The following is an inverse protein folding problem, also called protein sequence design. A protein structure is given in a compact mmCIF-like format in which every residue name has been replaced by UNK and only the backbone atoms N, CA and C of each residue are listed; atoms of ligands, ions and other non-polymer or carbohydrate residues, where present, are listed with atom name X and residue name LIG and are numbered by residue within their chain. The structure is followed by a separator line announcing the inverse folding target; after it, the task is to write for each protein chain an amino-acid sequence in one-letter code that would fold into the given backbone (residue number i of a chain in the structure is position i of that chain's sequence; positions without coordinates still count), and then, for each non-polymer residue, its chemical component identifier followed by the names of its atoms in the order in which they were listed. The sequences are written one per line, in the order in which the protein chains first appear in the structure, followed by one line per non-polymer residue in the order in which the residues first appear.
data_IF_609471641020
#
_entry.id   IF_609471641020
#
_cell.length_a   1.000
_cell.length_b   1.000
_cell.length_c   1.000
_cell.angle_alpha   90.00
_cell.angle_beta   90.00
_cell.angle_gamma   90.00
#
_symmetry.space_group_name_H-M   'P 1'
#
loop_
_entity.id
_entity.type
_entity.pdbx_description
1 polymer ?
#
# COMPACT_ATOMS: atom_id res chain seq x y z
N UNK A 1 -16.42 -2.82 31.53
CA UNK A 1 -15.66 -2.81 30.22
C UNK A 1 -15.06 -1.44 30.25
N UNK A 2 -13.93 -1.26 29.65
CA UNK A 2 -13.15 0.30 29.77
C UNK A 2 -14.21 1.37 28.97
N UNK A 3 -14.37 2.61 29.27
CA UNK A 3 -15.00 3.45 28.60
C UNK A 3 -14.13 4.12 27.43
N UNK A 4 -12.79 3.87 27.38
CA UNK A 4 -11.92 4.34 26.20
C UNK A 4 -12.12 3.79 24.96
N UNK A 5 -12.34 4.60 23.99
CA UNK A 5 -12.51 3.64 22.21
C UNK A 5 -11.43 3.08 22.49
N UNK A 6 -11.71 1.86 21.85
CA UNK A 6 -10.42 1.22 21.28
C UNK A 6 -9.91 1.49 20.20
N UNK A 7 -8.83 2.15 19.54
CA UNK A 7 -8.01 2.75 18.58
C UNK A 7 -7.98 1.33 18.11
N UNK A 8 -8.97 1.53 17.01
CA UNK A 8 -9.02 0.27 15.71
C UNK A 8 -8.97 1.30 14.73
N UNK A 9 -8.79 0.77 13.20
CA UNK A 9 -8.65 0.73 11.85
C UNK A 9 -10.45 0.75 11.77
N UNK A 10 -11.23 2.27 11.02
CA UNK A 10 -12.50 2.22 11.06
C UNK A 10 -12.74 1.37 9.43
N UNK A 11 -14.02 0.85 9.68
CA UNK A 11 -14.39 -0.13 8.36
C UNK A 11 -14.46 0.83 6.81
N UNK A 12 -14.32 0.55 5.97
CA UNK A 12 -15.50 1.51 5.06
C UNK A 12 -16.46 1.82 4.80
N UNK A 13 -17.76 0.96 5.86
CA UNK A 13 -19.29 1.48 6.24
C UNK A 13 -18.99 2.89 7.13
N UNK A 14 -17.83 2.83 8.25
CA UNK A 14 -17.63 3.88 8.76
C UNK A 14 -16.70 4.97 8.06
N UNK A 15 -16.42 4.97 7.15
CA UNK A 15 -15.40 5.77 6.55
C UNK A 15 -16.61 6.77 5.72
N UNK A 16 -17.62 5.33 4.74
CA UNK A 16 -18.55 6.67 4.23
C UNK A 16 -19.65 7.17 5.04
N UNK A 17 -19.87 6.66 5.84
CA UNK A 17 -20.64 7.17 6.90
C UNK A 17 -20.36 8.41 7.77
N UNK A 18 -18.72 8.59 7.98
CA UNK A 18 -18.33 9.56 8.46
C UNK A 18 -17.95 10.80 7.15
N UNK A 19 -17.94 10.34 6.43
CA UNK A 19 -18.10 11.55 4.92
C UNK A 19 -19.47 11.68 4.64
N UNK A 20 -20.58 11.12 4.99
CA UNK A 20 -21.77 11.39 4.66
C UNK A 20 -21.95 12.69 5.79
N UNK A 21 -22.26 12.46 7.26
CA UNK A 21 -22.28 13.34 7.98
C UNK A 21 -21.43 14.36 7.70
N UNK A 22 -20.12 14.58 7.12
CA UNK A 22 -19.31 15.63 6.56
C UNK A 22 -20.34 16.68 5.69
N UNK A 23 -20.55 15.71 4.40
CA UNK A 23 -21.42 16.41 3.83
C UNK A 23 -22.70 17.05 4.33
N UNK A 24 -23.42 16.75 5.04
CA UNK A 24 -24.87 16.71 5.36
C UNK A 24 -24.69 17.88 6.35
N UNK A 25 -23.52 18.22 6.80
CA UNK A 25 -22.90 19.80 7.87
C UNK A 25 -22.45 20.92 7.16
N UNK A 26 -22.17 20.55 6.07
CA UNK A 26 -20.88 21.65 5.14
C UNK A 26 -21.50 21.54 3.85
N UNK A 27 -23.16 21.38 3.79
CA UNK A 27 -23.46 21.05 2.06
C UNK A 27 -23.03 22.20 0.81
N UNK A 28 -22.66 23.24 1.65
CA UNK A 28 -21.93 24.15 0.45
C UNK A 28 -20.75 24.37 0.05
N UNK A 29 -19.59 23.16 0.94
CA UNK A 29 -18.39 23.11 1.23
C UNK A 29 -18.19 21.91 0.20
N UNK A 30 -19.29 20.53 0.43
CA UNK A 30 -19.08 19.48 0.61
C UNK A 30 -19.78 18.71 -0.05
N UNK A 31 -19.44 17.63 -0.82
CA UNK A 31 -20.65 16.81 -1.80
C UNK A 31 -20.03 15.14 -1.78
N UNK A 32 -20.83 14.74 -1.26
CA UNK A 32 -20.59 13.00 -1.60
C UNK A 32 -21.17 12.47 -2.74
N UNK A 33 -20.42 11.09 -3.42
CA UNK A 33 -21.56 11.16 -4.88
C UNK A 33 -20.25 9.54 -4.95
N UNK A 34 -21.83 8.60 -5.43
CA UNK A 34 -20.88 7.04 -6.02
C UNK A 34 -20.50 7.37 -7.18
N UNK A 35 -19.16 7.05 -7.14
CA UNK A 35 -18.53 6.80 -8.71
C UNK A 35 -18.67 5.52 -9.57
N UNK A 36 -18.78 4.25 -9.20
CA UNK A 36 -19.12 3.39 -9.20
C UNK A 36 -19.69 1.99 -8.08
N UNK A 37 -19.31 0.97 -8.72
CA UNK A 37 -19.45 -0.08 -8.44
C UNK A 37 -18.27 -1.23 -8.39
N UNK A 38 -17.88 -1.84 -7.17
CA UNK A 38 -16.77 -3.08 -7.60
C UNK A 38 -17.54 -4.54 -8.08
N UNK A 39 -16.60 -5.15 -8.21
CA UNK A 39 -17.15 -6.62 -8.67
C UNK A 39 -18.13 -7.43 -7.88
N UNK A 40 -17.95 -7.19 -6.68
CA UNK A 40 -19.11 -7.92 -5.58
C UNK A 40 -20.56 -6.59 -5.17
N UNK A 41 -20.18 -5.62 -5.85
CA UNK A 41 -21.36 -4.55 -6.30
C UNK A 41 -21.32 -3.62 -4.89
N UNK A 42 -20.41 -3.49 -4.33
CA UNK A 42 -20.18 -2.50 -3.52
C UNK A 42 -19.85 -0.82 -3.47
N UNK A 43 -20.31 -0.07 -3.29
CA UNK A 43 -20.38 1.16 -4.02
C UNK A 43 -19.03 2.02 -3.54
N UNK A 44 -18.48 2.76 -4.60
CA UNK A 44 -17.08 3.73 -4.62
C UNK A 44 -17.54 4.72 -4.29
N UNK A 45 -17.31 5.81 -2.90
CA UNK A 45 -17.52 6.87 -3.07
C UNK A 45 -16.40 7.50 -3.34
N UNK A 46 -16.47 9.16 -3.27
CA UNK A 46 -15.77 10.40 -3.78
C UNK A 46 -16.47 11.40 -2.51
N UNK A 47 -15.84 11.69 -2.11
CA UNK A 47 -15.81 12.87 -0.84
C UNK A 47 -15.51 14.00 -1.63
N UNK A 48 -15.99 15.00 -2.55
CA UNK A 48 -15.60 16.32 -2.85
C UNK A 48 -15.55 17.89 -1.61
N UNK A 49 -14.65 18.31 -1.77
CA UNK A 49 -14.97 19.68 -0.70
C UNK A 49 -13.86 20.55 -1.79
N UNK A 50 -14.45 21.84 -1.46
CA UNK A 50 -14.25 23.06 -2.76
C UNK A 50 -14.88 23.29 -4.09
N UNK A 51 -14.65 24.52 -4.67
CA UNK A 51 -15.64 24.10 -5.68
C UNK A 51 -14.61 25.05 -6.91
N UNK A 52 -13.22 24.58 -6.67
CA UNK A 52 -12.16 25.69 -7.37
C UNK A 52 -12.20 24.49 -8.68
N UNK A 53 -11.40 25.36 -9.96
CA UNK A 53 -11.12 24.54 -11.19
C UNK A 53 -9.85 23.88 -10.99
N UNK A 54 -8.84 24.03 -10.34
CA UNK A 54 -7.52 23.23 -9.85
C UNK A 54 -8.44 22.27 -8.88
N UNK A 55 -7.97 20.79 -9.45
CA UNK A 55 -8.12 19.52 -8.57
C UNK A 55 -6.73 18.65 -7.72
N UNK A 56 -7.14 18.52 -6.59
CA UNK A 56 -6.19 17.51 -6.69
C UNK A 56 -7.32 16.01 -6.17
N UNK A 57 -6.74 14.80 -6.51
CA UNK A 57 -7.63 13.29 -6.05
C UNK A 57 -6.89 12.79 -4.85
N UNK A 58 -7.45 12.32 -3.79
CA UNK A 58 -6.53 11.65 -2.69
C UNK A 58 -7.44 10.10 -3.12
N UNK A 59 -6.69 9.23 -3.00
CA UNK A 59 -7.06 7.93 -3.34
C UNK A 59 -6.08 7.30 -1.88
N UNK A 60 -8.06 6.57 -1.00
CA UNK A 60 -7.58 5.69 0.02
C UNK A 60 -7.99 4.51 -0.26
N UNK A 61 -7.60 3.31 0.65
CA UNK A 61 -7.67 1.78 0.45
C UNK A 61 -7.59 1.20 -0.95
N UNK A 62 -6.50 1.64 -1.50
CA UNK A 62 -5.42 0.86 -2.83
C UNK A 62 -5.57 -0.42 -2.46
N UNK A 63 -5.02 -0.76 -1.31
CA UNK A 63 -4.65 -2.76 -0.83
C UNK A 63 -5.86 -2.82 0.40
N UNK A 64 -6.45 -3.64 0.65
CA UNK A 64 -6.82 -4.49 1.85
C UNK A 64 -6.65 -4.18 2.84
N UNK A 65 -5.07 -4.75 2.96
CA UNK A 65 -4.48 -4.54 4.16
C UNK A 65 -3.59 -3.46 4.72
N UNK A 66 -3.70 -2.31 4.36
CA UNK A 66 -3.20 -0.71 3.85
C UNK A 66 -4.73 -0.05 4.75
N UNK A 67 -5.03 0.17 6.09
CA UNK A 67 -5.98 0.30 6.23
C UNK A 67 -6.35 2.06 6.68
N UNK A 68 -5.05 2.30 7.07
CA UNK A 68 -5.13 3.91 7.50
C UNK A 68 -5.10 5.28 6.78
N UNK A 69 -4.95 4.98 5.79
CA UNK A 69 -5.30 5.49 4.15
C UNK A 69 -6.41 6.25 4.37
N UNK A 70 -7.66 5.45 4.57
CA UNK A 70 -9.18 6.04 4.67
C UNK A 70 -9.49 7.38 5.72
N UNK A 71 -8.90 6.96 6.95
CA UNK A 71 -8.74 7.84 8.39
C UNK A 71 -8.21 8.88 7.56
N UNK A 72 -6.80 9.48 7.30
CA UNK A 72 -5.87 10.02 6.56
C UNK A 72 -6.75 11.21 5.52
N UNK A 73 -7.72 10.08 4.88
CA UNK A 73 -8.52 11.01 3.45
C UNK A 73 -9.28 12.14 4.27
N UNK A 74 -10.20 11.48 5.50
CA UNK A 74 -10.85 12.33 6.29
C UNK A 74 -10.31 13.51 7.08
N UNK A 75 -9.12 12.70 7.75
CA UNK A 75 -8.80 14.39 8.62
C UNK A 75 -7.98 15.17 7.60
N UNK A 76 -7.63 15.02 6.39
CA UNK A 76 -7.49 16.27 5.41
C UNK A 76 -8.55 16.69 5.04
N UNK A 77 -9.83 15.93 4.60
CA UNK A 77 -10.96 16.04 4.70
C UNK A 77 -11.72 17.56 5.70
N UNK A 78 -11.42 17.16 6.32
CA UNK A 78 -11.62 17.77 8.21
C UNK A 78 -10.92 19.14 7.40
N UNK A 79 -9.55 19.00 7.27
CA UNK A 79 -8.64 20.47 8.17
C UNK A 79 -9.24 21.34 6.39
N UNK A 80 -8.71 20.59 5.20
CA UNK A 80 -9.31 21.33 3.99
C UNK A 80 -10.74 22.26 4.55
N UNK A 81 -11.40 21.81 5.21
CA UNK A 81 -13.09 21.86 5.21
C UNK A 81 -12.22 24.12 6.75
N UNK A 82 -11.59 23.52 7.46
CA UNK A 82 -11.18 23.94 8.69
C UNK A 82 -10.41 25.52 8.04
N UNK A 83 -9.84 24.95 7.18
CA UNK A 83 -8.09 26.37 6.60
C UNK A 83 -9.09 26.42 5.00
N UNK A 84 -9.91 27.40 5.34
CA UNK A 84 -9.84 28.35 3.68
C UNK A 84 -9.06 27.71 2.51
N UNK A 85 -8.22 28.88 3.44
CA UNK A 85 -6.78 28.74 2.64
C UNK A 85 -6.46 27.66 1.36
N UNK A 86 -6.67 26.34 1.96
CA UNK A 86 -6.13 24.97 1.39
C UNK A 86 -7.56 25.27 -0.01
N UNK A 87 -8.44 25.44 0.30
CA UNK A 87 -9.67 25.14 -1.25
C UNK A 87 -9.78 26.12 -1.71
N UNK A 88 -9.43 27.48 -1.19
CA UNK A 88 -9.30 29.16 -2.45
C UNK A 88 -9.27 28.59 -3.35
N UNK A 89 -8.16 27.89 -4.03
CA UNK A 89 -8.07 27.78 -5.57
C UNK A 89 -7.78 26.35 -6.10
N UNK A 90 -8.00 25.50 -4.75
CA UNK A 90 -7.85 24.06 -5.26
C UNK A 90 -9.06 23.24 -4.57
N UNK A 91 -9.98 22.52 -5.13
CA UNK A 91 -10.98 21.72 -5.19
C UNK A 91 -9.88 20.18 -4.90
N UNK A 92 -10.49 19.30 -3.86
CA UNK A 92 -9.94 18.22 -3.39
C UNK A 92 -10.72 17.34 -3.16
N UNK A 93 -10.94 15.83 -3.79
CA UNK A 93 -11.82 14.91 -3.73
C UNK A 93 -10.78 13.78 -3.27
N UNK A 94 -11.75 12.98 -2.57
CA UNK A 94 -11.27 11.76 -1.55
C UNK A 94 -11.83 10.53 -2.26
N UNK A 95 -11.29 9.65 -2.78
CA UNK A 95 -11.90 8.29 -2.75
C UNK A 95 -12.17 7.39 -1.61
N UNK A 96 -12.81 7.02 -0.80
CA UNK A 96 -12.88 6.91 0.39
C UNK A 96 -12.07 5.46 0.58
N UNK A 97 -12.73 4.30 -0.77
CA UNK A 97 -11.75 3.26 -0.91
C UNK A 97 -11.72 2.58 -2.03
N UNK A 98 -10.75 2.31 -2.78
CA UNK A 98 -10.07 1.90 -4.43
C UNK A 98 -11.08 0.47 -4.55
N UNK A 99 -10.75 -0.52 -3.41
CA UNK A 99 -10.94 -1.84 -3.45
C UNK A 99 -12.07 -2.08 -2.23
N UNK A 100 -13.19 -2.06 -2.46
CA UNK A 100 -13.76 -1.88 -0.85
C UNK A 100 -14.90 -3.73 -0.80
N UNK A 101 -14.26 -4.39 -2.01
CA UNK A 101 -14.15 -5.76 -1.81
C UNK A 101 -13.11 -6.43 -1.44
N UNK A 102 -11.81 -6.31 -1.47
CA UNK A 102 -10.85 -6.43 -0.68
C UNK A 102 -10.73 -5.83 0.71
N UNK A 103 -10.77 -4.30 1.25
CA UNK A 103 -11.31 -4.19 2.37
C UNK A 103 -12.39 -5.10 3.21
N UNK A 104 -13.16 -5.45 2.44
CA UNK A 104 -14.07 -6.32 3.26
C UNK A 104 -13.49 -7.62 4.15
N UNK A 105 -12.27 -8.13 3.14
CA UNK A 105 -12.04 -9.48 3.24
C UNK A 105 -10.55 -9.47 4.24
N UNK A 106 -10.22 -7.92 4.48
CA UNK A 106 -9.19 -7.66 5.50
C UNK A 106 -9.64 -7.76 6.81
N UNK A 107 -9.77 -8.98 8.00
CA UNK A 107 -10.46 -9.02 9.14
C UNK A 107 -9.59 -8.54 10.22
N UNK A 108 -8.57 -7.93 10.37
CA UNK A 108 -8.20 -7.54 11.30
C UNK A 108 -7.65 -6.31 11.94
N UNK A 109 -8.93 -5.08 12.78
CA UNK A 109 -9.11 -4.07 12.26
C UNK A 109 -8.15 -3.33 13.62
N UNK A 110 -7.69 -4.18 14.63
CA UNK A 110 -7.04 -3.92 16.25
C UNK A 110 -5.80 -4.64 16.18
N UNK A 111 -5.07 -5.28 15.15
CA UNK A 111 -3.79 -6.00 15.64
C UNK A 111 -3.04 -5.72 16.57
N UNK A 112 -2.69 -6.93 17.70
CA UNK A 112 -1.67 -6.59 19.19
C UNK A 112 -0.61 -6.98 18.68
N UNK A 113 -0.15 -7.82 17.31
CA UNK A 113 0.94 -8.05 16.67
C UNK A 113 0.82 -8.29 15.46
N UNK A 114 2.48 -8.75 14.91
CA UNK A 114 2.57 -9.05 13.77
C UNK A 114 1.48 -10.46 13.65
N UNK A 115 1.41 -11.41 14.18
CA UNK A 115 0.76 -12.97 14.43
C UNK A 115 -1.11 -12.20 13.86
N UNK A 116 -1.10 -12.01 14.96
CA UNK A 116 -2.80 -11.30 15.18
C UNK A 116 -2.88 -10.74 13.59
N UNK A 117 -2.05 -10.02 13.20
CA UNK A 117 -2.08 -9.09 12.25
C UNK A 117 -2.38 -10.27 10.72
N UNK A 118 -1.81 -10.97 10.56
CA UNK A 118 -1.47 -11.91 9.55
C UNK A 118 -2.70 -12.65 9.78
N UNK A 119 -3.31 -12.79 10.91
CA UNK A 119 -4.38 -14.10 10.91
C UNK A 119 -5.51 -13.56 9.95
N UNK A 120 -5.78 -12.32 10.23
CA UNK A 120 -7.05 -11.84 9.20
C UNK A 120 -6.37 -11.11 8.01
N UNK A 121 -5.07 -11.50 7.43
CA UNK A 121 -4.94 -10.54 6.57
C UNK A 121 -5.49 -11.48 5.10
N UNK A 122 -5.76 -10.32 4.22
CA UNK A 122 -5.90 -10.38 2.99
C UNK A 122 -5.07 -9.43 1.75
N UNK A 123 -5.22 -9.93 0.90
CA UNK A 123 -4.04 -8.89 -0.26
C UNK A 123 -4.53 -9.47 -1.50
N UNK A 124 -5.53 -8.89 -2.33
CA UNK A 124 -5.84 -9.43 -4.04
C UNK A 124 -4.22 -10.26 -4.67
N UNK A 125 -4.82 -10.97 -5.75
CA UNK A 125 -3.59 -10.81 -6.40
C UNK A 125 -3.66 -9.69 -7.26
N UNK A 126 -1.90 -9.51 -7.87
CA UNK A 126 -1.97 -8.10 -8.72
C UNK A 126 -3.21 -7.54 -9.97
N UNK A 127 -3.69 -9.10 -10.34
CA UNK A 127 -4.49 -8.14 -11.77
C UNK A 127 -5.77 -8.82 -10.67
N UNK A 128 -6.07 -8.32 -9.71
CA UNK A 128 -7.13 -7.86 -8.72
C UNK A 128 -7.26 -6.73 -8.23
N UNK A 129 -5.90 -5.76 -8.08
CA UNK A 129 -5.35 -4.37 -7.05
C UNK A 129 -5.96 -3.57 -7.93
N UNK A 130 -7.04 -3.00 -7.71
CA UNK A 130 -7.63 -1.41 -8.62
C UNK A 130 -6.42 -0.67 -9.03
N UNK A 131 -5.44 -0.59 -8.68
CA UNK A 131 -4.26 0.49 -8.94
C UNK A 131 -3.69 -0.35 -10.25
N UNK A 132 -3.06 -1.60 -10.11
CA UNK A 132 -2.07 -2.42 -10.65
C UNK A 132 -2.44 -3.44 -11.78
N UNK A 133 -4.31 -3.55 -11.36
CA UNK A 133 -4.94 -3.92 -12.43
C UNK A 133 -4.03 -4.10 -14.25
N UNK A 134 -4.11 -2.60 -14.62
CA UNK A 134 -3.76 -2.40 -15.69
C UNK A 134 -2.42 -2.92 -16.34
N UNK A 135 -1.84 -2.63 -15.62
CA UNK A 135 -0.13 -3.16 -16.06
C UNK A 135 -0.12 -4.64 -16.43
N UNK A 136 -1.50 -5.62 -15.80
CA UNK A 136 -1.40 -7.08 -15.57
C UNK A 136 -2.69 -7.09 -16.60
N UNK A 137 -3.69 -6.68 -17.43
CA UNK A 137 -4.70 -7.06 -17.55
C UNK A 137 -5.15 -5.97 -19.15
N UNK A 138 -5.64 -6.09 -19.89
CA UNK A 138 -5.79 -5.96 -21.31
C UNK A 138 -7.32 -4.45 -20.80
N UNK A 139 -7.51 -3.94 -21.52
CA UNK A 139 -8.38 -2.73 -21.09
C UNK A 139 -9.65 -3.37 -21.06
N UNK A 140 -10.35 -4.34 -22.08
CA UNK A 140 -11.41 -5.18 -21.61
C UNK A 140 -11.90 -5.92 -20.54
N UNK A 141 -10.80 -6.34 -19.83
CA UNK A 141 -10.58 -7.38 -18.80
C UNK A 141 -10.78 -6.29 -17.40
N UNK A 142 -10.29 -5.11 -17.41
CA UNK A 142 -10.23 -4.36 -16.11
C UNK A 142 -10.98 -4.35 -15.30
N UNK A 143 -10.73 -4.79 -13.79
CA UNK A 143 -11.93 -4.64 -12.60
C UNK A 143 -12.99 -3.21 -12.85
N UNK A 144 -14.18 -3.44 -12.43
CA UNK A 144 -14.91 -2.01 -12.56
C UNK A 144 -14.27 -1.08 -12.11
N UNK A 145 -13.65 -1.34 -10.53
CA UNK A 145 -13.17 -0.38 -9.60
C UNK A 145 -12.04 0.35 -10.35
N UNK A 146 -10.92 -0.76 -11.34
CA UNK A 146 -10.11 0.84 -11.75
C UNK A 146 -10.41 1.18 -12.95
N UNK A 147 -11.79 0.86 -13.55
CA UNK A 147 -12.49 2.08 -14.76
C UNK A 147 -13.10 3.42 -13.32
N UNK A 148 -13.90 2.33 -12.72
CA UNK A 148 -14.08 4.02 -11.57
C UNK A 148 -13.06 4.69 -11.30
N UNK A 149 -12.05 4.35 -10.77
CA UNK A 149 -11.29 5.12 -10.55
C UNK A 149 -9.80 6.06 -11.60
N UNK A 150 -10.07 5.23 -12.85
CA UNK A 150 -9.93 5.87 -14.31
C UNK A 150 -10.28 7.02 -14.82
N UNK A 151 -12.11 6.61 -14.58
CA UNK A 151 -13.21 7.99 -15.08
C UNK A 151 -13.19 8.99 -13.93
N UNK A 152 -12.71 8.71 -12.63
CA UNK A 152 -12.73 10.11 -11.79
C UNK A 152 -11.54 10.86 -12.06
N UNK A 153 -10.26 10.02 -12.24
CA UNK A 153 -9.25 10.95 -13.17
C UNK A 153 -9.82 11.85 -13.95
N UNK A 154 -9.99 10.85 -15.43
CA UNK A 154 -10.66 11.81 -16.53
C UNK A 154 -11.58 12.77 -16.21
N UNK A 155 -12.52 12.87 -15.49
CA UNK A 155 -13.51 13.83 -15.19
C UNK A 155 -13.09 14.98 -14.04
N UNK A 156 -11.94 14.47 -13.60
CA UNK A 156 -11.43 15.62 -12.45
C UNK A 156 -9.72 16.45 -12.61
N UNK A 157 -9.27 15.48 -13.95
CA UNK A 157 -7.81 16.08 -14.30
C UNK A 157 -6.96 16.71 -13.25
N UNK A 158 -7.01 15.72 -12.34
CA UNK A 158 -5.90 15.87 -11.24
C UNK A 158 -4.57 16.65 -11.48
N UNK A 159 -3.71 17.59 -11.03
CA UNK A 159 -2.95 18.12 -11.11
C UNK A 159 -1.65 17.00 -10.34
N UNK A 160 -2.28 16.43 -9.27
CA UNK A 160 -1.49 15.85 -8.17
C UNK A 160 -2.96 14.44 -7.85
N UNK A 161 -2.59 13.44 -8.03
CA UNK A 161 -3.29 12.52 -7.36
C UNK A 161 -2.35 12.05 -5.97
N UNK A 162 -2.42 11.83 -4.85
CA UNK A 162 -2.03 11.38 -3.83
C UNK A 162 -2.40 9.98 -3.20
N UNK A 163 -2.13 8.54 -3.67
CA UNK A 163 -2.09 7.25 -3.48
C UNK A 163 -2.05 7.42 -2.03
N UNK A 164 -2.51 6.53 -0.71
CA UNK A 164 -2.59 6.54 0.60
C UNK A 164 -2.14 4.77 0.56
N UNK A 165 -1.01 4.60 0.60
CA UNK A 165 -0.59 3.15 1.06
C UNK A 165 0.20 2.89 2.24
N UNK A 166 0.25 1.97 2.62
CA UNK A 166 1.20 1.14 3.93
C UNK A 166 1.86 -0.15 4.12
N UNK A 167 2.66 -0.23 4.64
CA UNK A 167 3.97 -1.27 4.98
C UNK A 167 3.55 -1.82 6.11
N UNK A 168 2.90 -3.22 6.18
CA UNK A 168 2.99 -3.96 7.62
C UNK A 168 4.45 -3.64 8.46
N UNK A 169 5.53 -3.90 7.84
CA UNK A 169 6.10 -3.48 9.23
C UNK A 169 7.67 -2.58 8.03
N UNK A 170 8.13 -1.45 8.60
CA UNK A 170 9.15 -0.94 7.42
C UNK A 170 9.48 0.50 8.23
N UNK A 171 9.84 1.23 7.19
CA UNK A 171 9.71 3.04 7.52
C UNK A 171 8.82 3.26 6.28
N UNK A 172 8.59 4.89 6.34
CA UNK A 172 8.08 5.22 5.49
C UNK A 172 8.34 6.23 4.41
N UNK A 173 8.04 6.11 3.22
CA UNK A 173 8.15 6.73 2.18
C UNK A 173 7.67 7.57 0.92
N UNK A 174 8.23 7.73 0.14
CA UNK A 174 7.12 8.27 -1.23
C UNK A 174 7.78 8.08 -2.26
N UNK A 175 7.05 7.25 -3.34
CA UNK A 175 7.23 7.45 -4.68
C UNK A 175 6.36 8.21 -5.47
N UNK A 176 7.40 8.86 -6.12
CA UNK A 176 6.58 10.11 -7.36
C UNK A 176 6.83 9.95 -9.04
N UNK A 177 5.73 9.54 -9.46
CA UNK A 177 5.67 9.33 -10.92
C UNK A 177 6.06 10.96 -11.86
N UNK A 178 6.67 11.93 -11.51
CA UNK A 178 7.09 12.57 -11.42
C UNK A 178 7.51 13.32 -10.57
N UNK A 179 8.72 14.15 -10.39
CA UNK A 179 9.52 15.18 -9.44
C UNK A 179 8.64 16.14 -8.75
N UNK A 180 8.67 16.37 -7.32
CA UNK A 180 7.90 17.31 -6.58
C UNK A 180 8.61 18.06 -5.46
N UNK A 181 9.74 19.14 -6.33
CA UNK A 181 10.70 19.88 -5.77
C UNK A 181 10.37 20.23 -4.53
N UNK A 182 10.71 20.02 -3.61
CA UNK A 182 11.10 20.40 -1.59
C UNK A 182 9.91 19.68 -0.88
N UNK A 183 9.71 18.41 -1.63
CA UNK A 183 8.59 17.44 -0.70
C UNK A 183 9.61 16.99 0.46
N UNK A 184 10.54 16.36 0.07
CA UNK A 184 11.67 15.74 1.30
C UNK A 184 11.55 16.24 2.56
N UNK A 185 12.25 17.71 2.77
CA UNK A 185 12.41 18.28 3.76
C UNK A 185 11.03 18.18 5.05
N UNK A 186 9.78 18.70 4.82
CA UNK A 186 8.14 18.36 5.60
C UNK A 186 7.95 16.67 5.48
N UNK A 187 8.32 16.17 4.43
CA UNK A 187 8.23 14.41 4.73
C UNK A 187 9.10 13.99 5.48
N UNK A 188 10.43 14.37 5.62
CA UNK A 188 10.97 13.66 6.49
C UNK A 188 11.06 14.70 7.95
N UNK A 189 10.56 15.76 8.19
CA UNK A 189 10.51 16.38 9.46
C UNK A 189 8.95 15.89 10.01
N UNK A 190 8.02 15.57 9.47
CA UNK A 190 6.95 15.00 9.85
C UNK A 190 7.42 13.68 10.38
N UNK A 191 7.70 12.71 9.33
CA UNK A 191 8.33 11.64 9.83
C UNK A 191 8.93 11.79 11.41
N UNK A 192 10.40 12.51 11.64
CA UNK A 192 10.80 12.59 12.77
C UNK A 192 10.10 13.43 13.97
N UNK A 193 9.36 14.13 13.79
CA UNK A 193 8.21 14.51 15.06
C UNK A 193 7.49 13.28 15.18
N UNK A 194 7.21 12.32 14.45
CA UNK A 194 6.21 11.27 14.87
C UNK A 194 6.43 10.42 15.44
N UNK A 195 7.94 10.12 15.21
CA UNK A 195 9.06 9.14 15.42
C UNK A 195 8.70 7.71 14.56
N UNK A 196 8.81 8.25 13.19
CA UNK A 196 8.47 7.05 12.25
C UNK A 196 10.00 7.07 11.32
N UNK A 197 11.01 6.15 11.31
CA UNK A 197 11.85 6.12 10.13
C UNK A 197 11.62 6.36 8.78
N UNK A 198 12.60 6.94 8.28
CA UNK A 198 12.42 6.98 6.51
C UNK A 198 12.75 5.44 6.29
N UNK A 199 12.34 5.39 5.19
CA UNK A 199 13.12 3.85 4.33
C UNK A 199 13.73 4.91 3.03
N UNK A 200 15.13 4.87 3.57
CA UNK A 200 15.98 5.34 2.23
C UNK A 200 16.37 4.24 1.56
N UNK A 201 16.22 3.46 1.17
CA UNK A 201 16.26 2.03 0.07
C UNK A 201 15.42 1.59 0.32
N UNK A 202 14.19 1.78 -0.32
CA UNK A 202 12.59 0.93 -0.34
C UNK A 202 13.15 0.60 -1.40
N UNK A 203 12.34 -0.97 -1.24
CA UNK A 203 12.66 -2.00 -2.35
C UNK A 203 11.82 -2.01 -3.14
N UNK A 204 10.54 -1.86 -3.04
CA UNK A 204 9.83 -1.15 -4.41
C UNK A 204 10.01 -0.47 -5.61
N UNK A 205 10.92 0.68 -4.64
CA UNK A 205 11.56 1.50 -5.66
C UNK A 205 12.75 1.30 -5.97
N UNK A 206 13.17 -0.01 -6.39
CA UNK A 206 14.69 -0.61 -6.11
C UNK A 206 15.10 0.10 -7.90
N UNK A 207 16.06 0.94 -7.61
CA UNK A 207 16.34 1.77 -8.56
C UNK A 207 16.20 2.74 -9.87
N UNK A 208 15.15 3.83 -8.81
CA UNK A 208 14.61 5.04 -9.00
C UNK A 208 15.45 5.34 -8.47
N UNK A 209 15.54 6.77 -9.19
CA UNK A 209 16.56 7.81 -8.22
C UNK A 209 15.86 8.75 -7.36
N UNK A 210 16.67 9.50 -5.90
CA UNK A 210 15.96 10.12 -4.84
C UNK A 210 15.75 11.42 -5.38
N UNK A 211 14.72 12.07 -5.24
CA UNK A 211 14.75 13.43 -4.71
C UNK A 211 15.17 14.20 -3.65
N UNK A 212 15.32 13.47 -2.07
CA UNK A 212 15.99 13.66 -0.77
C UNK A 212 15.39 12.00 -0.38
N UNK A 213 15.98 11.85 1.23
CA UNK A 213 15.75 10.95 2.05
C UNK A 213 13.91 10.64 2.11
N UNK A 214 14.27 9.18 1.27
CA UNK A 214 12.96 7.92 1.50
C UNK A 214 11.81 8.93 0.32
N UNK A 215 12.26 9.73 -0.64
CA UNK A 215 11.55 10.28 -1.64
C UNK A 215 12.21 9.79 -3.04
N UNK A 216 11.39 8.66 -3.51
CA UNK A 216 11.81 8.34 -4.70
C UNK A 216 10.87 8.40 -5.94
N UNK A 217 11.62 8.82 -7.20
CA UNK A 217 11.10 9.68 -8.77
C UNK A 217 11.15 8.47 -9.82
N UNK A 218 10.08 8.17 -10.49
CA UNK A 218 10.07 6.99 -11.24
C UNK A 218 11.20 7.44 -12.24
N UNK A 219 12.07 6.63 -12.87
CA UNK A 219 12.93 7.17 -13.91
C UNK A 219 12.41 7.27 -15.18
N UNK A 220 13.26 7.43 -15.75
CA UNK A 220 12.73 8.13 -17.59
C UNK A 220 12.48 7.13 -18.39
N UNK A 221 11.71 7.11 -18.81
CA UNK A 221 11.17 5.69 -20.19
C UNK A 221 12.91 5.22 -20.54
N UNK A 222 12.50 3.79 -20.62
CA UNK A 222 13.72 3.42 -21.20
C UNK A 222 15.00 2.63 -20.10
N UNK A 223 14.86 3.06 -19.07
CA UNK A 223 15.32 2.83 -17.64
C UNK A 223 15.09 1.07 -17.24
N UNK A 224 15.80 0.42 -17.59
CA UNK A 224 15.07 -1.09 -17.07
C UNK A 224 14.87 -1.12 -15.61
N UNK A 225 14.19 -2.54 -15.23
CA UNK A 225 13.39 -2.72 -13.91
C UNK A 225 14.49 -3.59 -13.54
N UNK A 226 14.55 -3.49 -11.52
CA UNK A 226 15.66 -3.68 -11.21
C UNK A 226 15.17 -5.34 -10.68
N UNK A 227 14.15 -5.52 -10.90
CA UNK A 227 13.44 -6.83 -10.74
C UNK A 227 12.67 -7.13 -12.23
N UNK A 228 13.19 -7.33 -13.06
CA UNK A 228 12.74 -8.21 -14.61
C UNK A 228 11.42 -8.66 -14.16
N UNK A 229 11.34 -9.67 -13.51
CA UNK A 229 10.35 -11.01 -13.29
C UNK A 229 9.42 -10.49 -12.34
N UNK A 230 9.45 -9.57 -11.76
CA UNK A 230 7.83 -8.32 -11.43
C UNK A 230 6.77 -8.10 -12.39
N UNK A 231 5.90 -8.47 -12.26
CA UNK A 231 4.55 -7.45 -13.53
C UNK A 231 4.07 -6.07 -12.36
N UNK A 232 5.22 -4.97 -12.37
CA UNK A 232 5.53 -3.94 -11.65
C UNK A 232 5.63 -2.92 -12.03
N UNK A 233 5.60 -2.96 -13.43
CA UNK A 233 5.48 -1.53 -14.17
C UNK A 233 4.34 -0.32 -14.00
N UNK A 234 4.86 0.58 -12.72
CA UNK A 234 3.92 1.57 -12.53
C UNK A 234 3.83 2.66 -13.94
N UNK A 235 4.19 2.55 -14.77
CA UNK A 235 3.84 3.09 -15.85
C UNK A 235 2.59 2.65 -16.51
N UNK A 236 2.21 1.61 -16.16
CA UNK A 236 1.28 1.01 -16.86
C UNK A 236 -0.26 0.89 -15.79
N UNK A 237 0.44 1.44 -14.86
CA UNK A 237 -0.56 1.19 -14.02
C UNK A 237 -1.97 2.89 -13.19
N UNK A 238 -2.26 2.96 -12.72
CA UNK A 238 -3.54 3.94 -12.90
C UNK A 238 -2.86 4.93 -12.28
N UNK A 239 -1.61 4.71 -11.35
CA UNK A 239 -0.32 6.17 -11.44
C UNK A 239 -0.26 6.55 -12.07
N UNK A 240 -0.12 6.37 -13.40
CA UNK A 240 0.57 7.25 -14.59
C UNK A 240 -0.71 7.57 -15.33
N UNK A 241 -2.43 7.55 -15.09
CA UNK A 241 -2.87 8.06 -15.77
C UNK A 241 -2.97 9.31 -15.65
N UNK A 242 -2.74 9.94 -14.57
CA UNK A 242 -2.77 11.95 -14.65
C UNK A 242 -1.66 12.41 -15.45
N UNK A 243 -0.97 11.71 -15.97
CA UNK A 243 0.11 12.45 -16.87
C UNK A 243 -0.60 12.30 -18.48
N UNK A 244 -1.63 11.95 -18.59
CA UNK A 244 -2.29 12.30 -19.76
C UNK A 244 -3.45 13.73 -19.99
N UNK A 245 -3.38 14.28 -18.49
CA UNK A 245 -3.63 15.34 -18.49
C UNK A 245 -2.68 16.85 -17.79
N UNK A 246 -1.35 16.07 -17.65
CA UNK A 246 -0.22 16.71 -17.19
C UNK A 246 -0.04 16.59 -15.58
N UNK A 247 -0.67 16.17 -14.90
CA UNK A 247 -0.47 15.89 -13.61
C UNK A 247 0.16 14.81 -13.31
N UNK A 248 0.70 14.38 -11.99
CA UNK A 248 1.60 13.63 -11.37
C UNK A 248 0.68 13.00 -10.52
N UNK A 249 1.44 11.31 -10.08
CA UNK A 249 1.05 10.87 -8.85
C UNK A 249 1.92 10.75 -7.72
N UNK A 250 1.88 11.07 -6.33
CA UNK A 250 2.79 10.42 -5.49
C UNK A 250 1.98 9.11 -4.78
N UNK A 251 2.69 8.54 -4.18
CA UNK A 251 2.17 6.87 -3.96
C UNK A 251 2.88 7.49 -2.37
N UNK A 252 2.19 7.39 -0.93
CA UNK A 252 2.67 7.59 0.30
C UNK A 252 2.57 6.37 1.03
N UNK A 253 3.18 5.79 1.55
CA UNK A 253 3.86 4.73 2.22
C UNK A 253 3.70 5.44 3.50
N UNK A 254 3.24 4.43 4.72
CA UNK A 254 3.37 4.59 6.02
C UNK A 254 3.17 3.35 6.66
N UNK A 255 4.50 3.08 7.55
CA UNK A 255 4.38 1.21 8.22
C UNK A 255 2.95 1.19 9.49
N UNK A 256 2.70 0.35 9.87
CA UNK A 256 2.04 -0.15 10.62
C UNK A 256 2.88 -0.34 11.74
N UNK A 257 3.74 -1.22 11.60
CA UNK A 257 5.32 -1.04 12.65
C UNK A 257 6.36 -0.94 12.00
N UNK A 258 7.22 0.33 12.87
CA UNK A 258 8.45 0.78 12.54
C UNK A 258 9.43 -0.05 12.78
N UNK A 259 10.63 0.13 12.22
CA UNK A 259 11.66 -0.53 12.09
C UNK A 259 12.86 0.77 11.80
N UNK A 260 13.98 0.90 12.54
CA UNK A 260 15.16 1.49 12.45
C UNK A 260 15.99 0.74 11.62
N UNK A 261 15.99 -0.48 10.79
CA UNK A 261 16.38 -1.64 10.22
C UNK A 261 16.47 -1.27 8.95
N UNK A 262 15.80 0.07 8.38
CA UNK A 262 15.29 0.03 6.78
C UNK A 262 15.83 1.70 6.82
N UNK A 263 16.61 2.86 7.50
CA UNK A 263 16.91 4.06 7.18
C UNK A 263 18.48 4.35 7.38
N UNK A 264 19.41 3.05 7.67
CA UNK A 264 20.84 3.11 7.77
C UNK A 264 21.63 3.17 6.56
N UNK A 265 22.19 4.57 6.08
CA UNK A 265 22.69 4.69 5.10
C UNK A 265 23.79 4.05 4.54
N UNK A 266 24.81 3.60 5.81
CA UNK A 266 25.97 3.35 5.77
C UNK A 266 26.24 1.78 5.05
N UNK A 267 27.19 1.57 3.97
CA UNK A 267 27.55 0.55 2.95
C UNK A 267 27.48 -0.70 3.73
N UNK A 268 26.41 -1.81 3.01
CA UNK A 268 26.40 -2.88 3.57
C UNK A 268 27.92 -3.88 3.25
N UNK A 269 28.48 -4.64 4.06
CA UNK A 269 29.67 -5.10 3.82
C UNK A 269 29.85 -6.14 2.67
N UNK A 270 28.80 -6.94 2.92
CA UNK A 270 28.51 -7.70 1.63
C UNK A 270 27.18 -8.21 0.70
N UNK A 271 26.95 -6.68 0.29
CA UNK A 271 25.34 -6.81 -0.41
C UNK A 271 24.93 -8.05 -1.19
N UNK A 272 26.06 -8.19 -2.13
CA UNK A 272 25.85 -9.49 -2.93
C UNK A 272 25.43 -10.86 -2.23
N UNK A 273 26.29 -11.37 -0.89
CA UNK A 273 25.95 -12.59 -0.59
C UNK A 273 24.62 -12.45 0.32
N UNK A 274 24.45 -10.79 1.36
CA UNK A 274 23.37 -11.32 1.69
C UNK A 274 21.82 -11.25 0.75
N UNK A 275 21.99 -10.89 -0.64
CA UNK A 275 21.21 -10.71 -1.24
C UNK A 275 20.30 -12.49 -1.87
N UNK A 276 21.75 -12.64 -2.27
CA UNK A 276 21.67 -14.49 -1.99
C UNK A 276 21.43 -15.26 -1.11
N UNK A 277 21.66 -14.68 -0.25
CA UNK A 277 20.99 -15.40 1.57
C UNK A 277 19.71 -15.23 1.54
N UNK A 278 19.34 -14.18 1.38
CA UNK A 278 17.78 -13.68 0.94
C UNK A 278 16.96 -14.30 0.45
N UNK A 279 17.41 -14.11 -0.71
CA UNK A 279 16.59 -15.43 -1.98
C UNK A 279 16.65 -16.58 -1.63
N UNK A 280 17.62 -17.31 -1.21
CA UNK A 280 17.64 -18.55 -0.39
C UNK A 280 16.58 -19.05 0.69
N UNK A 281 16.69 -18.11 1.47
CA UNK A 281 15.34 -17.99 2.30
C UNK A 281 14.10 -17.82 1.96
N UNK A 282 13.99 -17.08 1.15
CA UNK A 282 12.87 -16.88 -0.15
C UNK A 282 12.18 -17.94 -0.25
N UNK A 283 13.24 -18.86 -1.21
CA UNK A 283 13.01 -19.83 -1.97
C UNK A 283 12.43 -21.29 -0.90
N UNK A 284 12.93 -21.04 0.04
CA UNK A 284 12.99 -22.14 1.14
C UNK A 284 11.18 -21.92 2.26
N UNK A 285 11.07 -20.47 2.93
CA UNK A 285 9.83 -20.54 3.02
C UNK A 285 8.68 -20.90 2.26
N UNK A 286 8.71 -20.28 0.93
CA UNK A 286 7.74 -20.55 -0.59
C UNK A 286 7.46 -22.19 -0.77
N UNK A 287 8.81 -22.61 -0.78
CA UNK A 287 8.25 -23.97 -1.22
C UNK A 287 7.70 -24.88 0.38
N UNK A 288 8.05 -23.80 1.68
CA UNK A 288 7.17 -24.79 2.29
C UNK A 288 5.71 -24.73 2.96
N UNK A 289 5.35 -23.41 1.57
CA UNK A 289 3.73 -23.44 1.89
C UNK A 289 3.31 -24.23 0.67
N UNK A 290 3.95 -24.04 -0.43
CA UNK A 290 3.96 -25.08 -1.79
C UNK A 290 3.60 -26.74 -1.43
N UNK A 291 4.52 -26.96 -0.35
CA UNK A 291 4.01 -28.18 0.24
C UNK A 291 2.99 -28.62 1.09
N UNK A 292 2.52 -27.51 1.35
CA UNK A 292 0.98 -27.55 2.25
C UNK A 292 -0.19 -27.44 1.48
N UNK A 293 0.21 -26.71 0.59
CA UNK A 293 -0.90 -26.42 -0.81
C UNK A 293 -1.13 -27.41 -1.31
N UNK A 294 -0.12 -27.78 -1.85
CA UNK A 294 -0.15 -29.26 -2.74
C UNK A 294 -0.45 -30.51 -2.33
N UNK A 295 -0.38 -30.56 -0.99
CA UNK A 295 -1.02 -31.18 -0.10
C UNK A 295 -2.65 -31.11 -0.27
N UNK A 296 -2.99 -30.25 0.52
CA UNK A 296 -4.19 -29.86 1.11
C UNK A 296 -4.96 -29.76 -0.49
N UNK A 297 -4.64 -29.53 -1.66
CA UNK A 297 -5.18 -29.57 -3.18
C UNK A 297 -6.22 -30.37 -3.41
N UNK A 298 -5.89 -31.28 -3.43
CA UNK A 298 -7.04 -32.49 -3.87
C UNK A 298 -8.09 -32.46 -2.34
N UNK A 299 -8.30 -32.20 -1.55
CA UNK A 299 -9.04 -31.59 -0.40
C UNK A 299 -9.87 -30.86 -0.42
N UNK A 300 -9.46 -29.86 -1.32
CA UNK A 300 -10.08 -28.20 -1.60
C UNK A 300 -10.08 -28.16 -3.00
N UNK A 301 -10.87 -29.18 -3.66
CA UNK A 301 -11.53 -29.35 -4.71
C UNK A 301 -13.07 -28.64 -4.76
N UNK A 302 -13.23 -27.19 -5.51
CA UNK A 302 -14.54 -27.14 -5.78
C UNK A 302 -14.34 -25.56 -4.79
N UNK A 303 -13.30 -26.10 -4.34
CA UNK A 303 -13.18 -24.47 -2.90
C UNK A 303 -12.16 -23.81 -3.95
N UNK A 304 -13.03 -22.76 -4.83
CA UNK A 304 -12.78 -21.62 -5.24
C UNK A 304 -12.49 -20.28 -4.44
N UNK A 305 -11.47 -19.49 -4.85
CA UNK A 305 -12.00 -17.91 -3.47
C UNK A 305 -10.64 -17.45 -3.96
N UNK A 306 -11.26 -15.57 -3.24
CA UNK A 306 -9.98 -15.04 -3.28
C UNK A 306 -8.93 -14.72 -2.64
N UNK A 307 -8.70 -15.03 -1.83
CA UNK A 307 -7.71 -16.04 -0.88
C UNK A 307 -7.13 -17.03 -1.31
N UNK A 308 -7.50 -17.98 -2.29
CA UNK A 308 -7.26 -19.36 -2.49
C UNK A 308 -5.60 -18.66 -4.09
N UNK A 309 -6.62 -17.93 -4.70
CA UNK A 309 -5.87 -17.05 -6.00
C UNK A 309 -4.65 -15.85 -5.64
N UNK A 310 -4.90 -15.00 -4.35
CA UNK A 310 -4.10 -14.60 -4.28
C UNK A 310 -2.59 -15.15 -3.16
N UNK A 311 -3.01 -15.88 -2.64
CA UNK A 311 -2.00 -17.04 -2.11
C UNK A 311 -1.14 -17.83 -2.87
N UNK A 312 -1.76 -18.02 -4.04
CA UNK A 312 -0.83 -19.25 -5.26
C UNK A 312 -0.11 -18.10 -6.46
N UNK A 313 -1.13 -16.70 -6.36
CA UNK A 313 -0.28 -15.49 -7.09
C UNK A 313 1.08 -15.70 -6.46
N UNK A 314 1.04 -15.06 -4.85
CA UNK A 314 1.88 -14.86 -4.33
C UNK A 314 3.23 -15.40 -4.24
N UNK A 315 3.46 -16.75 -4.09
CA UNK A 315 4.23 -18.02 -4.45
C UNK A 315 4.40 -17.90 -5.73
N UNK A 316 4.00 -17.80 -6.74
CA UNK A 316 4.31 -18.13 -8.16
C UNK A 316 5.30 -16.71 -8.83
N UNK A 317 5.04 -15.66 -7.97
CA UNK A 317 6.25 -14.32 -8.03
C UNK A 317 7.63 -14.67 -7.40
N UNK A 318 7.57 -15.84 -6.68
CA UNK A 318 8.57 -16.00 -5.69
C UNK A 318 9.98 -16.42 -6.33
N UNK A 319 9.94 -17.61 -7.78
CA UNK A 319 11.08 -17.83 -8.42
C UNK A 319 11.63 -17.23 -9.50
N UNK A 320 11.05 -16.22 -9.67
CA UNK A 320 11.60 -15.07 -10.44
C UNK A 320 11.95 -14.17 -9.90
N UNK A 321 12.00 -13.46 -8.66
CA UNK A 321 12.42 -12.33 -7.88
C UNK A 321 13.41 -12.79 -7.07
N UNK A 322 13.39 -14.37 -6.72
CA UNK A 322 14.77 -15.10 -6.22
C UNK A 322 15.80 -15.02 -7.26
N UNK A 323 15.41 -15.39 -8.39
CA UNK A 323 16.20 -15.33 -9.70
C UNK A 323 17.05 -13.88 -10.01
N UNK A 324 16.12 -12.86 -9.83
CA UNK A 324 16.54 -11.39 -10.00
C UNK A 324 17.74 -10.90 -9.02
N UNK A 325 17.40 -11.41 -7.76
CA UNK A 325 18.56 -11.07 -6.51
C UNK A 325 19.47 -12.04 -6.26
N UNK A 326 19.36 -12.88 -7.34
CA UNK A 326 20.75 -13.87 -7.33
C UNK A 326 21.85 -14.01 -8.35
N UNK A 327 21.03 -13.31 -9.85
CA UNK A 327 21.81 -13.26 -10.69
C UNK A 327 21.77 -11.31 -11.43
N UNK A 328 21.12 -10.36 -10.75
CA UNK A 328 21.44 -8.81 -11.02
C UNK A 328 21.98 -8.33 -9.63
N UNK A 329 22.96 -7.54 -10.00
CA UNK A 329 23.84 -6.50 -8.95
C UNK A 329 22.23 -6.25 -8.48
N UNK A 330 22.48 -6.08 -7.33
CA UNK A 330 21.84 -5.15 -5.95
C UNK A 330 21.59 -3.51 -6.67
N UNK A 331 20.17 -2.73 -6.15
CA UNK A 331 20.20 -1.91 -7.05
C UNK A 331 20.66 -0.27 -6.16
N UNK A 332 21.29 -1.16 -4.71
CA UNK A 332 21.37 -0.84 -3.86
C UNK A 332 22.54 -1.00 -2.80
N UNK A 333 23.32 -0.54 -2.69
CA UNK A 333 24.58 -1.58 -1.64
C UNK A 333 24.43 -1.00 -0.14
N UNK A 334 23.90 -0.18 0.08
CA UNK A 334 23.20 0.08 1.36
C UNK A 334 22.38 -1.06 2.62
N UNK A 335 22.53 -0.55 4.00
CA UNK A 335 22.51 -1.87 4.96
C UNK A 335 20.98 -0.96 4.63
N UNK A 336 20.39 0.17 4.59
CA UNK A 336 18.88 0.25 4.45
C UNK A 336 18.21 -0.23 3.37
N UNK A 337 18.49 -0.39 2.23
CA UNK A 337 18.07 -1.10 1.07
C UNK A 337 18.28 -2.75 1.56
N UNK A 338 19.14 -3.29 1.61
CA UNK A 338 19.25 -5.04 2.09
C UNK A 338 18.44 -5.38 3.17
N UNK A 339 18.28 -3.95 4.12
CA UNK A 339 17.02 -4.42 5.33
C UNK A 339 15.78 -4.44 4.99
N UNK A 340 15.46 -3.19 3.61
CA UNK A 340 13.75 -3.48 3.21
C UNK A 340 14.02 -4.88 2.24
N UNK A 341 14.70 -5.50 1.20
CA UNK A 341 14.71 -6.70 0.61
C UNK A 341 14.62 -7.84 1.89
N UNK A 342 15.45 -7.50 3.12
CA UNK A 342 14.89 -8.20 4.45
C UNK A 342 13.40 -8.37 4.60
N UNK A 343 12.79 -7.48 4.85
CA UNK A 343 11.49 -7.53 4.96
C UNK A 343 10.69 -8.08 4.08
N UNK A 344 10.59 -7.66 2.84
CA UNK A 344 10.13 -8.04 1.81
C UNK A 344 9.69 -9.33 1.72
N UNK A 345 10.92 -9.88 1.69
CA UNK A 345 11.46 -11.14 1.40
C UNK A 345 11.12 -12.32 2.72
N UNK A 346 10.18 -11.28 3.46
CA UNK A 346 9.62 -12.34 4.72
C UNK A 346 8.36 -11.94 4.52
N UNK A 347 8.45 -10.98 4.20
CA UNK A 347 6.33 -10.52 3.47
C UNK A 347 6.02 -11.58 3.02
N UNK A 348 6.80 -11.84 1.77
CA UNK A 348 6.10 -12.73 0.55
C UNK A 348 5.36 -14.12 0.96
N UNK A 349 6.38 -15.13 1.70
CA UNK A 349 5.90 -16.16 1.74
C UNK A 349 4.69 -16.00 3.07
N UNK A 350 5.24 -14.76 4.25
CA UNK A 350 4.36 -15.24 5.17
C UNK A 350 2.54 -14.55 5.18
N UNK A 351 2.54 -13.89 4.02
CA UNK A 351 1.17 -13.15 3.69
C UNK A 351 0.43 -14.48 2.44
N UNK A 352 1.40 -15.30 1.85
CA UNK A 352 1.15 -16.21 1.04
C UNK A 352 0.57 -17.49 2.26
N UNK A 353 0.69 -17.73 2.89
CA UNK A 353 0.66 -18.69 4.20
C UNK A 353 -0.55 -18.49 4.95
N UNK A 354 -0.52 -16.73 5.20
CA UNK A 354 -2.04 -16.65 6.34
C UNK A 354 -2.91 -16.33 5.50
N UNK A 355 -2.84 -15.91 4.08
CA UNK A 355 -4.27 -16.08 3.21
C UNK A 355 -4.81 -17.87 2.93
N UNK A 356 -3.23 -18.30 2.83
CA UNK A 356 -3.94 -20.02 2.39
C UNK A 356 -4.36 -20.66 3.91
N UNK A 357 -4.19 -19.99 5.51
CA UNK A 357 -4.34 -20.54 6.56
C UNK A 357 -5.95 -20.65 7.14
N UNK A 358 -6.22 -19.04 6.46
CA UNK A 358 -7.67 -18.48 6.38
C UNK A 358 -8.05 -19.85 5.43
N UNK A 359 -8.14 -20.22 3.95
CA UNK A 359 -8.79 -21.16 3.61
C UNK A 359 -8.77 -22.41 4.29
N UNK A 360 -7.81 -23.03 4.64
CA UNK A 360 -8.02 -23.88 5.33
C UNK A 360 -8.80 -24.09 6.52
N UNK A 361 -8.74 -23.16 7.26
CA UNK A 361 -9.86 -23.35 8.38
C UNK A 361 -11.27 -23.10 7.96
N UNK A 362 -11.23 -22.38 6.98
CA UNK A 362 -12.98 -22.36 6.33
C UNK A 362 -13.47 -23.65 5.97
N UNK A 363 -12.26 -24.12 5.44
CA UNK A 363 -12.50 -25.68 5.29
C UNK A 363 -12.95 -26.61 6.29
N UNK A 364 -12.25 -26.97 7.50
CA UNK A 364 -11.54 -27.04 8.31
C UNK A 364 -10.52 -28.23 8.18
N UNK A 365 -9.65 -27.72 7.53
CA UNK A 365 -8.58 -28.89 6.39
C UNK A 365 -7.48 -29.38 7.66
N UNK A 366 -7.19 -30.63 7.88
CA UNK A 366 -6.13 -31.21 8.70
C UNK A 366 -4.53 -30.75 8.36
N UNK A 367 -4.20 -29.81 7.31
CA UNK A 367 -3.46 -29.25 7.34
C UNK A 367 -3.04 -27.66 8.25
N UNK A 368 -3.80 -26.78 8.47
CA UNK A 368 -4.14 -25.67 9.44
C UNK A 368 -3.23 -25.35 10.17
N UNK A 369 -3.34 -26.44 11.54
CA UNK A 369 -2.57 -26.58 12.64
C UNK A 369 -1.14 -26.41 12.16
N UNK A 370 -0.57 -27.09 11.12
CA UNK A 370 0.77 -27.22 10.46
C UNK A 370 1.19 -25.43 9.71
N UNK A 371 0.39 -25.22 9.12
CA UNK A 371 0.38 -23.76 8.45
C UNK A 371 0.69 -22.58 9.65
N UNK A 372 -0.44 -22.48 10.44
CA UNK A 372 -0.14 -21.52 11.86
C UNK A 372 0.37 -21.72 12.57
N UNK A 373 1.16 -22.89 12.89
CA UNK A 373 2.74 -23.02 13.34
C UNK A 373 4.12 -22.10 12.64
N UNK A 374 3.40 -22.31 11.66
CA UNK A 374 4.92 -21.77 10.11
C UNK A 374 4.31 -20.13 10.21
N UNK A 375 2.92 -19.55 10.17
CA UNK A 375 2.64 -18.43 10.20
C UNK A 375 2.85 -17.60 11.88
N UNK A 376 2.50 -18.10 13.20
CA UNK A 376 3.19 -17.57 13.67
C UNK A 376 4.57 -17.88 14.34
N UNK A 377 5.14 -18.78 14.00
CA UNK A 377 6.95 -18.46 14.08
C UNK A 377 7.62 -17.58 13.19
N UNK A 378 6.76 -17.62 11.33
CA UNK A 378 7.55 -16.47 11.21
C UNK A 378 7.54 -15.37 11.18
N UNK A 379 6.12 -14.80 12.24
CA UNK A 379 5.52 -13.42 12.29
C UNK A 379 6.70 -13.07 13.85
N UNK A 380 6.86 -13.58 14.49
CA UNK A 380 7.66 -13.42 15.73
C UNK A 380 8.72 -13.37 15.74
N UNK A 381 9.53 -14.19 14.44
CA UNK A 381 11.47 -14.13 13.78
C UNK A 381 10.77 -12.53 13.36
N UNK A 382 9.99 -12.53 12.46
CA UNK A 382 9.97 -10.95 11.98
C UNK A 382 9.79 -9.49 12.63
N UNK A 383 9.04 -10.01 13.65
CA UNK A 383 9.19 -8.57 14.52
C UNK A 383 10.44 -8.80 15.52
N UNK A 384 10.88 -9.57 15.82
CA UNK A 384 12.24 -9.68 16.20
C UNK A 384 13.43 -8.98 15.59
N UNK A 385 13.55 -9.79 14.16
CA UNK A 385 14.74 -9.46 13.48
C UNK A 385 14.63 -7.83 13.36
N UNK A 386 13.52 -6.87 13.02
CA UNK A 386 13.26 -5.60 13.20
C UNK A 386 13.15 -5.22 14.03
N UNK A 387 12.98 -5.37 15.10
CA UNK A 387 12.36 -4.70 16.38
C UNK A 387 10.96 -4.19 16.29
N UNK A 388 10.10 -4.71 15.91
CA UNK A 388 8.71 -4.01 15.26
C UNK A 388 8.33 -3.09 16.64
N UNK A 389 8.15 -2.23 16.29
CA UNK A 389 7.50 -1.49 17.48
C UNK A 389 6.06 -0.61 16.61
N UNK A 390 5.03 -0.78 17.59
CA UNK A 390 3.43 -0.11 17.01
C UNK A 390 3.66 1.36 16.67
N UNK A 391 3.18 1.71 15.34
CA UNK A 391 3.25 3.66 15.11
C UNK A 391 1.83 3.71 15.76
N UNK A 392 1.18 4.44 16.60
CA UNK A 392 0.13 5.05 16.89
C UNK A 392 -0.07 5.12 15.58
N UNK A 393 -2.21 5.00 15.93
CA UNK A 393 -2.77 5.11 14.55
C UNK A 393 -2.62 6.50 14.44
N UNK A 394 -2.72 7.39 15.31
CA UNK A 394 -3.08 8.99 14.83
C UNK A 394 -1.88 9.21 14.61
N UNK A 395 -0.50 8.45 14.68
CA UNK A 395 0.54 8.80 14.15
C UNK A 395 0.65 8.64 12.92
N UNK A 396 0.41 7.55 12.21
CA UNK A 396 -0.02 7.30 10.63
C UNK A 396 -0.63 7.91 10.20
N UNK A 397 -1.90 8.37 10.68
CA UNK A 397 -2.99 9.13 9.98
C UNK A 397 -2.26 10.79 10.06
N UNK A 398 -1.84 11.13 10.73
CA UNK A 398 -0.97 12.30 10.83
C UNK A 398 0.01 12.42 10.50
N UNK A 399 0.79 11.60 9.50
CA UNK A 399 2.11 11.69 8.64
C UNK A 399 1.50 11.59 7.40
N UNK A 400 0.46 10.78 6.70
CA UNK A 400 -0.19 10.86 5.48
C UNK A 400 -0.81 12.22 5.45
N UNK A 401 -2.16 12.73 6.22
CA UNK A 401 -2.19 13.83 6.21
C UNK A 401 -0.99 15.03 5.97
N UNK A 402 -0.50 15.35 6.51
CA UNK A 402 0.88 15.96 6.19
C UNK A 402 1.52 16.14 5.26
N UNK A 403 1.93 14.84 4.65
CA UNK A 403 2.64 14.28 3.06
C UNK A 403 1.58 14.68 1.95
N UNK A 404 0.07 14.18 2.63
CA UNK A 404 -0.59 14.81 1.43
C UNK A 404 -1.14 16.22 1.28
N UNK A 405 -0.84 17.09 2.19
CA UNK A 405 -0.85 18.29 2.36
C UNK A 405 -0.12 18.97 1.26
N UNK A 406 1.39 18.74 1.98
CA UNK A 406 2.71 19.32 1.55
C UNK A 406 2.66 18.92 -0.30
N UNK A 407 2.57 17.73 -0.66
CA UNK A 407 2.36 17.38 -1.99
C UNK A 407 1.58 18.16 -2.54
N UNK A 408 0.29 18.33 -2.18
CA UNK A 408 -0.55 19.30 -3.05
C UNK A 408 0.11 20.71 -3.46
N UNK A 409 0.53 20.82 -1.95
CA UNK A 409 1.05 22.39 -2.16
C UNK A 409 2.33 22.66 -2.86
N UNK A 410 3.57 21.82 -3.24
CA UNK A 410 4.35 22.07 -3.82
C UNK A 410 4.22 21.36 -5.24
N UNK A 411 2.92 20.94 -5.76
CA UNK A 411 2.85 20.03 -6.93
C UNK A 411 2.36 21.17 -7.55
N UNK A 412 1.26 21.96 -7.03
CA UNK A 412 0.94 23.60 -7.38
C UNK A 412 1.39 23.94 -7.62
N UNK A 413 2.79 24.86 -7.41
CA UNK A 413 3.75 25.49 -7.97
C UNK A 413 4.05 25.37 -9.02
N UNK A 414 4.35 23.64 -9.56
CA UNK A 414 4.49 23.92 -10.93
C UNK A 414 3.33 23.33 -11.99
N UNK A 415 2.43 23.90 -11.59
CA UNK A 415 0.55 23.51 -12.26
C UNK A 415 0.03 24.96 -12.72
N UNK A 416 1.24 26.49 -12.42
CA UNK A 416 0.89 27.22 -12.93
C UNK A 416 1.73 27.44 -14.16
#
# INVERSE_FOLDING_TARGET
MSLLPELRYPTVTELVWSARALAAQRPGDCRLWQVGVSRAGRPLHVLSVGQARRAVLVVAGAHANEPAGGPAALAVARRVLAEPELRADTSWHFLLCADPDGASLHVTPAPRSLFDYHLGFFRPAGAEQPEWAPAMLPPDRLPPETRALTGVIDALRPYVQVTLHGTDLGGSWVQLTKDVPGIAEPFAKSAAELHIPVETGASDAAGWPASGPGVHVMPAPGAGAAYPSMPDDARLSTWYHAHRYGGLTAVVEVPMWASDQVDDPAPHPAPAAAMRRLAGRLLRQSRAVDQVLADALPRLDGVGGPLLRAATWGLELVPGLAADWIHTRPADDTKAYIGSVDAFSRRLPLRAAAMLLRVLRETDDRAAPRLERLVEAWSESFAERFGARWVPLEHQIEHQARTIVAVALHARVRAG
#
